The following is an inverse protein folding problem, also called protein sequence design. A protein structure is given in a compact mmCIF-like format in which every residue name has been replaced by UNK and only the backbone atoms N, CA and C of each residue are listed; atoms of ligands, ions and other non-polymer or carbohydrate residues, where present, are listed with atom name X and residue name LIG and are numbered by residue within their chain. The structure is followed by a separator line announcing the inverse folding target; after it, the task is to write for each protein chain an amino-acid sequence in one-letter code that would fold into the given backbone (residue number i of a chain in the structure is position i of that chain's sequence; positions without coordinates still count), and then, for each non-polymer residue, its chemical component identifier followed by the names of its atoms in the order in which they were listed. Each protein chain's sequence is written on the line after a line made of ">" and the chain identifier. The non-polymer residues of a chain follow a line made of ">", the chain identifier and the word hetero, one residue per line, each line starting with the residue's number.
data_IF_617056945785
#
_entry.id   IF_617056945785
#
_cell.length_a   1.000
_cell.length_b   1.000
_cell.length_c   1.000
_cell.angle_alpha   90.00
_cell.angle_beta   90.00
_cell.angle_gamma   90.00
#
_symmetry.space_group_name_H-M   'P 1'
#
loop_
_entity.id
_entity.type
_entity.pdbx_description
1 polymer ?
#
# COMPACT_ATOMS: atom_id res chain seq x y z
N UNK A 1 -12.49 -22.16 5.60
CA UNK A 1 -12.59 -21.55 4.73
C UNK A 1 -11.42 -22.06 3.58
N UNK A 2 -11.06 -22.72 2.65
CA UNK A 2 -9.76 -22.66 1.67
C UNK A 2 -9.71 -21.41 1.20
N UNK A 3 -8.49 -20.73 1.34
CA UNK A 3 -7.80 -19.15 0.60
C UNK A 3 -7.01 -20.11 -0.43
N UNK A 4 -7.18 -18.85 -1.54
CA UNK A 4 -6.16 -19.45 -2.59
C UNK A 4 -5.56 -17.96 -2.64
N UNK A 5 -4.00 -18.18 -2.74
CA UNK A 5 -2.80 -16.74 -2.36
C UNK A 5 -2.17 -16.45 -4.32
N UNK A 6 -2.30 -15.30 -4.33
CA UNK A 6 -1.77 -15.10 -5.65
C UNK A 6 -0.64 -13.70 -5.49
N UNK A 7 0.57 -14.29 -5.47
CA UNK A 7 1.83 -13.06 -5.77
C UNK A 7 2.19 -12.57 -7.09
N UNK A 8 1.61 -11.29 -7.22
CA UNK A 8 1.87 -10.11 -8.58
C UNK A 8 2.97 -8.87 -7.70
N UNK A 9 3.35 -8.73 -8.96
CA UNK A 9 4.32 -7.14 -8.82
C UNK A 9 2.88 -5.85 -9.51
N UNK A 10 3.21 -5.16 -8.46
CA UNK A 10 2.68 -3.76 -9.45
C UNK A 10 3.43 -2.38 -9.03
N UNK A 11 3.63 -1.75 -10.19
CA UNK A 11 4.49 -0.32 -10.05
C UNK A 11 3.38 0.76 -9.85
N UNK A 12 3.51 1.63 -8.72
CA UNK A 12 2.17 2.15 -8.06
C UNK A 12 2.77 4.03 -8.56
N UNK A 13 2.15 4.79 -8.65
CA UNK A 13 1.74 5.94 -8.60
C UNK A 13 1.49 7.08 -7.67
N UNK A 14 1.85 7.81 -6.78
CA UNK A 14 1.28 8.36 -5.32
C UNK A 14 1.60 9.76 -6.20
N UNK A 15 0.64 10.67 -5.44
CA UNK A 15 1.66 12.11 -5.12
C UNK A 15 1.94 12.52 -3.86
N UNK A 16 2.69 14.03 -3.55
CA UNK A 16 3.70 13.78 -2.66
C UNK A 16 2.41 14.18 -1.40
N UNK A 17 1.19 14.93 -1.61
CA UNK A 17 -0.41 14.66 -0.28
C UNK A 17 -0.02 13.03 -0.28
N UNK A 18 -0.77 11.98 -1.01
CA UNK A 18 -0.32 10.84 -0.42
C UNK A 18 0.61 10.26 0.48
N UNK A 19 1.99 10.73 -0.14
CA UNK A 19 3.30 10.65 0.74
C UNK A 19 2.95 10.79 2.10
N UNK A 20 2.66 12.32 2.09
CA UNK A 20 2.33 12.94 3.36
C UNK A 20 1.37 12.59 4.31
N UNK A 21 0.20 12.02 4.07
CA UNK A 21 -0.77 10.92 4.61
C UNK A 21 -0.17 10.24 5.01
N UNK A 22 0.43 9.35 4.40
CA UNK A 22 0.71 7.68 4.42
C UNK A 22 2.03 7.84 5.65
N UNK A 23 3.49 9.22 5.93
CA UNK A 23 3.80 9.14 6.84
C UNK A 23 3.17 10.06 8.10
N UNK A 24 2.16 10.39 8.20
CA UNK A 24 1.14 11.14 8.88
C UNK A 24 0.76 10.17 9.63
N UNK A 25 0.14 8.64 8.88
CA UNK A 25 -0.78 7.80 9.73
C UNK A 25 0.53 6.79 10.33
N UNK A 26 1.75 6.19 9.80
CA UNK A 26 2.69 5.94 10.47
C UNK A 26 3.41 6.31 11.80
N UNK A 27 3.49 7.64 11.65
CA UNK A 27 3.60 8.49 12.85
C UNK A 27 2.39 8.43 14.08
N UNK A 28 1.27 8.60 13.77
CA UNK A 28 0.39 7.97 14.57
C UNK A 28 0.41 6.81 14.96
N UNK A 29 0.53 5.76 14.39
CA UNK A 29 0.59 4.43 14.75
C UNK A 29 1.73 4.30 15.36
N UNK A 30 2.90 5.17 15.89
CA UNK A 30 3.60 4.76 16.80
C UNK A 30 3.20 4.75 17.97
N UNK A 31 2.02 6.23 17.87
CA UNK A 31 1.70 6.59 19.04
C UNK A 31 1.01 5.75 19.86
N UNK A 32 0.71 4.55 18.99
CA UNK A 32 -0.21 3.31 19.50
C UNK A 32 -0.05 1.92 19.09
N UNK A 33 1.30 1.72 19.51
CA UNK A 33 2.07 -0.15 19.56
C UNK A 33 1.16 -0.91 19.56
N UNK A 34 0.02 -0.95 20.36
CA UNK A 34 -1.03 -2.05 20.68
C UNK A 34 -2.04 -2.10 19.47
N UNK A 35 -2.02 -1.49 18.73
CA UNK A 35 -2.72 -1.58 17.21
C UNK A 35 -2.24 -2.66 16.43
N UNK A 36 -3.39 -3.20 15.48
CA UNK A 36 -3.45 -4.72 14.95
C UNK A 36 -2.37 -4.26 13.68
N UNK A 37 -2.11 -2.60 13.43
CA UNK A 37 -1.08 -2.32 12.27
C UNK A 37 0.10 -3.27 12.69
N UNK A 38 0.71 -3.18 13.60
CA UNK A 38 2.46 -3.93 14.07
C UNK A 38 2.54 -5.16 13.57
N UNK A 39 1.22 -6.00 13.66
CA UNK A 39 1.10 -7.18 13.75
C UNK A 39 2.00 -7.80 12.34
N UNK A 40 3.47 -8.61 12.53
CA UNK A 40 4.38 -8.72 11.21
C UNK A 40 5.02 -7.40 11.02
N UNK A 41 4.86 -6.41 11.30
CA UNK A 41 5.47 -5.34 10.42
C UNK A 41 6.89 -4.93 11.71
N UNK A 42 7.04 -5.81 12.65
CA UNK A 42 8.07 -4.99 13.97
C UNK A 42 9.50 -5.17 13.27
N UNK A 43 9.89 -5.68 12.79
CA UNK A 43 11.21 -5.55 12.20
C UNK A 43 11.43 -4.26 11.18
N UNK A 44 10.55 -3.30 10.31
CA UNK A 44 9.92 -2.97 9.42
C UNK A 44 10.81 -1.32 9.61
N UNK A 45 11.28 -0.66 8.26
CA UNK A 45 11.87 0.97 8.43
C UNK A 45 10.45 1.91 7.88
N UNK A 46 10.25 3.39 8.59
CA UNK A 46 9.63 3.45 8.06
C UNK A 46 9.10 4.13 6.86
N UNK A 47 10.25 4.04 6.11
CA UNK A 47 10.07 4.46 4.18
C UNK A 47 9.29 2.56 3.87
N UNK A 48 9.69 1.54 4.53
CA UNK A 48 8.77 0.50 4.53
C UNK A 48 7.55 0.54 4.75
N UNK A 49 7.13 1.33 6.12
CA UNK A 49 5.71 1.47 6.39
C UNK A 49 4.85 2.18 5.53
N UNK A 50 5.35 3.55 5.29
CA UNK A 50 5.11 4.01 4.41
C UNK A 50 4.60 4.04 3.27
N UNK A 51 5.58 3.54 2.18
CA UNK A 51 4.93 2.48 0.89
C UNK A 51 4.03 1.63 0.57
N UNK A 52 4.23 0.72 2.30
CA UNK A 52 3.02 -0.32 2.39
C UNK A 52 2.04 0.45 2.57
N UNK A 53 1.47 1.06 3.19
CA UNK A 53 0.20 2.41 3.66
C UNK A 53 -0.01 3.23 2.26
N UNK A 54 1.05 3.23 1.52
CA UNK A 54 0.33 3.68 0.14
C UNK A 54 -0.46 2.72 -0.21
N UNK A 55 0.69 1.79 -0.63
CA UNK A 55 -0.05 0.76 -1.69
C UNK A 55 -1.79 0.21 -1.07
N UNK A 56 -1.70 -0.06 0.06
CA UNK A 56 -2.49 -0.40 0.97
C UNK A 56 -3.80 0.55 0.31
N UNK A 57 -3.32 1.64 0.68
CA UNK A 57 -4.59 2.43 0.63
C UNK A 57 -4.83 2.65 -1.29
N UNK A 58 -3.77 2.52 -2.22
CA UNK A 58 -4.24 2.43 -3.47
C UNK A 58 -5.34 1.09 -3.47
N UNK A 59 -4.52 -0.01 -3.15
CA UNK A 59 -5.04 -1.30 -3.61
C UNK A 59 -6.99 -1.13 -2.96
N UNK A 60 -6.86 -0.79 -1.52
CA UNK A 60 -8.09 -1.00 -1.37
C UNK A 60 -9.12 -0.06 -1.69
N UNK A 61 -8.74 0.73 -2.86
CA UNK A 61 -9.61 1.86 -3.78
C UNK A 61 -9.83 3.02 -2.44
N UNK A 62 -9.13 2.95 -1.17
CA UNK A 62 -9.36 4.68 -0.29
C UNK A 62 -8.56 6.06 -1.31
N UNK A 63 -8.45 6.04 -1.65
CA UNK A 63 -7.79 6.94 -3.16
C UNK A 63 -8.06 7.10 -4.26
N UNK A 64 -9.43 6.09 -4.69
CA UNK A 64 -10.28 6.01 -6.10
C UNK A 64 -11.44 6.49 -5.79
N UNK A 65 -11.28 8.03 -5.05
CA UNK A 65 -12.84 9.01 -5.03
C UNK A 65 -13.42 9.22 -6.11
N UNK A 66 -12.61 9.30 -7.33
CA UNK A 66 -12.92 9.64 -9.19
C UNK A 66 -12.42 8.52 -10.09
N UNK A 67 -13.45 7.96 -10.44
CA UNK A 67 -13.31 7.10 -11.61
C UNK A 67 -11.51 7.54 -12.76
N UNK A 68 -11.81 8.29 -13.02
CA UNK A 68 -10.67 8.83 -13.80
C UNK A 68 -9.43 9.02 -13.50
N UNK A 69 -9.02 9.44 -12.10
CA UNK A 69 -8.16 8.90 -11.07
C UNK A 69 -7.47 7.75 -11.12
N UNK A 70 -8.60 6.73 -10.83
CA UNK A 70 -8.47 5.82 -10.03
C UNK A 70 -7.63 4.92 -11.03
N UNK A 71 -7.90 4.63 -12.54
CA UNK A 71 -7.25 3.89 -13.41
C UNK A 71 -5.38 4.16 -13.45
N UNK A 72 -5.09 5.78 -12.61
CA UNK A 72 -3.74 6.00 -13.03
C UNK A 72 -2.97 5.63 -12.05
N UNK A 73 -3.52 5.30 -10.83
CA UNK A 73 -3.07 4.84 -9.24
C UNK A 73 -2.18 3.42 -9.59
N UNK A 74 -2.36 2.15 -10.22
CA UNK A 74 -2.05 1.20 -10.86
C UNK A 74 -1.65 1.26 -12.55
N UNK A 75 -0.25 1.76 -12.77
CA UNK A 75 0.39 1.29 -13.97
C UNK A 75 0.78 0.61 -14.65
N UNK A 76 0.64 -0.55 -13.71
CA UNK A 76 1.18 -1.79 -14.58
C UNK A 76 0.64 -2.73 -13.48
N UNK A 77 1.08 -4.10 -14.22
CA UNK A 77 0.51 -5.43 -13.05
C UNK A 77 1.57 -6.21 -14.19
N UNK A 78 2.34 -7.26 -13.36
CA UNK A 78 3.11 -8.52 -14.09
C UNK A 78 2.83 -9.65 -12.97
N UNK A 79 2.37 -10.58 -13.56
CA UNK A 79 2.40 -11.99 -13.27
C UNK A 79 3.94 -12.46 -13.39
N UNK A 80 4.18 -13.38 -12.20
CA UNK A 80 5.20 -14.11 -12.05
C UNK A 80 5.82 -14.79 -13.04
N UNK A 81 4.32 -15.61 -13.98
CA UNK A 81 4.68 -16.55 -14.81
C UNK A 81 4.82 -15.28 -16.05
N UNK A 82 4.55 -14.03 -16.26
CA UNK A 82 5.20 -13.44 -17.83
C UNK A 82 6.63 -13.18 -17.16
N UNK A 83 7.66 -13.88 -18.01
CA UNK A 83 8.68 -13.99 -18.36
C UNK A 83 8.93 -13.83 -19.49
N UNK A 84 8.54 -12.62 -20.37
CA UNK A 84 9.24 -12.59 -21.74
C UNK A 84 9.98 -10.94 -21.84
#
# INVERSE_FOLDING_TARGET
>A
METQKVKTCFTITFTDDQFNHARAYVEDMRRHPQRVFWRGKEDKTDDELIVEQIAHRILSGFYNTDTYTASKHIVRMESMNSTR
#
